data_IF_006346966429
#
_entry.id   IF_006346966429
#
_cell.length_a   1.000
_cell.length_b   1.000
_cell.length_c   1.000
_cell.angle_alpha   90.00
_cell.angle_beta   90.00
_cell.angle_gamma   90.00
#
_symmetry.space_group_name_H-M   'P 1'
#
loop_
_entity.id
_entity.type
_entity.pdbx_description
1 polymer ?
#
# COMPACT_ATOMS: atom_id res chain seq x y z
N UNK A 1 -2.18 -1.73 3.04
CA UNK A 1 -3.55 -0.94 2.79
C UNK A 1 -3.66 -0.03 4.24
N UNK A 2 -4.00 -0.70 4.99
CA UNK A 2 -4.79 0.23 6.26
C UNK A 2 -2.97 0.83 7.39
N UNK A 3 -1.99 0.15 6.89
CA UNK A 3 -0.97 0.78 7.41
C UNK A 3 -0.03 1.67 6.58
N UNK A 4 -0.92 2.01 5.23
CA UNK A 4 0.15 2.06 4.07
C UNK A 4 -1.03 3.42 3.65
N UNK A 5 -2.40 3.21 3.22
CA UNK A 5 -3.22 3.95 2.67
C UNK A 5 -3.00 3.51 1.66
N UNK A 6 -2.32 2.40 0.32
CA UNK A 6 -1.96 2.20 -1.04
C UNK A 6 -3.31 1.82 -1.36
N UNK A 7 -3.63 2.11 -2.81
CA UNK A 7 -4.94 1.61 -3.34
C UNK A 7 -4.96 0.03 -4.12
N UNK A 8 -5.89 -0.62 -4.04
CA UNK A 8 -6.05 -1.72 -4.41
C UNK A 8 -5.74 -2.14 -6.06
N UNK A 9 -5.52 -1.12 -6.63
CA UNK A 9 -5.10 -1.26 -8.06
C UNK A 9 -3.57 -1.42 -7.88
N UNK A 10 -2.87 -0.41 -7.36
CA UNK A 10 -1.36 -0.12 -7.59
C UNK A 10 -0.68 -1.42 -6.30
N UNK A 11 -1.78 -1.99 -5.10
CA UNK A 11 -0.67 -3.35 -5.02
C UNK A 11 -0.61 -4.35 -5.81
N UNK A 12 -1.82 -4.96 -6.50
CA UNK A 12 -1.94 -5.43 -7.40
C UNK A 12 -0.69 -5.64 -8.02
N UNK A 13 -0.09 -4.46 -8.89
CA UNK A 13 1.51 -4.03 -9.83
C UNK A 13 2.29 -3.80 -8.97
N UNK A 14 1.98 -4.15 -7.25
CA UNK A 14 3.32 -3.49 -6.94
C UNK A 14 4.73 -4.69 -6.85
N UNK A 15 5.89 -4.42 -7.25
CA UNK A 15 6.98 -5.32 -7.19
C UNK A 15 7.87 -5.30 -6.32
N UNK A 16 8.39 -6.56 -5.40
CA UNK A 16 9.75 -6.00 -4.98
C UNK A 16 10.63 -5.37 -4.37
N UNK A 17 10.78 -4.82 -5.80
CA UNK A 17 11.82 -3.33 -6.17
C UNK A 17 11.14 -1.84 -5.25
N UNK A 18 10.07 -2.48 -5.22
CA UNK A 18 9.22 -0.50 -4.57
C UNK A 18 9.29 -0.60 -3.20
N UNK A 19 9.93 -1.98 -2.31
CA UNK A 19 10.03 -2.12 -1.21
C UNK A 19 11.32 -1.96 -0.56
N UNK A 20 11.39 -1.01 -0.09
CA UNK A 20 12.94 -0.39 0.95
C UNK A 20 12.30 -0.82 2.34
N UNK A 21 13.28 -2.01 2.69
CA UNK A 21 13.01 -2.58 3.76
C UNK A 21 13.94 -1.73 5.03
N UNK A 22 14.90 -1.37 4.51
CA UNK A 22 15.90 -0.72 5.42
C UNK A 22 15.60 0.95 6.14
N UNK A 23 15.13 1.23 4.79
CA UNK A 23 14.49 2.63 5.23
C UNK A 23 12.73 2.85 5.92
N UNK A 24 12.57 1.07 5.62
CA UNK A 24 10.79 1.38 5.58
C UNK A 24 10.13 2.25 5.11
N UNK A 25 10.16 1.92 3.78
CA UNK A 25 9.85 3.06 3.06
C UNK A 25 9.10 2.41 1.20
N UNK A 26 7.69 2.49 1.44
CA UNK A 26 7.45 2.24 -0.04
C UNK A 26 7.70 3.56 -1.63
N UNK A 27 8.60 3.12 -1.96
CA UNK A 27 8.68 4.00 -3.33
C UNK A 27 8.00 3.53 -4.55
N UNK A 28 6.63 4.21 -4.92
CA UNK A 28 5.91 3.59 -6.30
C UNK A 28 6.21 4.18 -7.16
N UNK A 29 6.26 3.78 -8.05
CA UNK A 29 6.87 4.80 -9.28
C UNK A 29 5.04 4.94 -10.06
N UNK A 30 5.23 6.34 -10.65
CA UNK A 30 4.34 6.60 -11.52
C UNK A 30 3.37 5.66 -12.38
N UNK A 31 4.40 4.79 -12.87
CA UNK A 31 3.94 4.06 -14.00
C UNK A 31 3.10 2.79 -13.32
N UNK A 32 2.78 2.77 -12.23
CA UNK A 32 1.73 1.71 -11.43
C UNK A 32 0.62 3.01 -10.59
N UNK A 33 0.57 4.28 -10.73
CA UNK A 33 -0.30 5.00 -10.40
C UNK A 33 -1.08 6.03 -11.23
N UNK A 34 -2.56 5.65 -10.96
CA UNK A 34 -3.33 6.31 -11.76
C UNK A 34 -3.18 7.98 -12.43
N UNK A 35 -2.44 8.48 -11.64
CA UNK A 35 -2.15 10.13 -11.86
C UNK A 35 -0.69 10.42 -12.34
N UNK A 36 -0.06 9.25 -12.94
CA UNK A 36 1.35 9.51 -13.08
C UNK A 36 2.77 9.98 -12.19
N UNK A 37 1.93 9.77 -11.04
CA UNK A 37 3.01 10.79 -9.73
C UNK A 37 3.18 9.50 -8.88
N UNK A 38 5.03 9.42 -8.98
CA UNK A 38 5.33 8.87 -7.52
C UNK A 38 4.90 9.08 -6.32
N UNK A 39 4.91 8.03 -5.25
CA UNK A 39 4.19 8.37 -4.10
C UNK A 39 5.18 7.51 -3.13
N UNK A 40 5.68 7.79 -2.22
CA UNK A 40 6.24 7.40 -1.02
C UNK A 40 5.82 7.48 -0.15
N UNK A 41 5.66 6.42 0.93
CA UNK A 41 4.71 5.57 1.71
C UNK A 41 5.71 5.31 2.76
N UNK A 42 6.14 5.99 4.30
CA UNK A 42 6.68 5.15 5.31
C UNK A 42 5.67 4.01 5.91
N UNK A 43 6.28 3.26 6.24
CA UNK A 43 5.67 2.14 7.44
C UNK A 43 6.68 1.85 8.24
N UNK A 44 5.86 1.03 9.50
CA UNK A 44 6.49 0.87 10.94
C UNK A 44 6.97 -0.39 10.46
N UNK A 45 7.88 -0.90 11.83
CA UNK A 45 9.02 -2.07 11.89
C UNK A 45 7.94 -3.34 11.41
N UNK A 46 6.75 -3.17 12.38
CA UNK A 46 5.66 -4.39 12.29
C UNK A 46 5.76 -5.14 10.60
N UNK A 47 5.21 -3.73 10.29
CA UNK A 47 4.96 -3.97 8.24
C UNK A 47 6.29 -4.56 7.80
N UNK A 48 7.41 -4.05 7.91
CA UNK A 48 8.91 -4.20 7.90
C UNK A 48 8.90 -5.93 8.07
N UNK A 49 8.38 -6.51 9.04
CA UNK A 49 8.64 -7.60 9.10
C UNK A 49 7.76 -8.80 8.25
N UNK A 50 6.72 -8.14 8.38
CA UNK A 50 5.72 -8.79 7.52
C UNK A 50 5.84 -8.84 6.06
N UNK A 51 6.50 -7.76 5.54
CA UNK A 51 6.99 -7.85 4.34
C UNK A 51 7.74 -8.62 3.97
N UNK A 52 8.89 -8.45 4.68
CA UNK A 52 10.06 -9.29 4.32
C UNK A 52 9.94 -11.28 4.91
N UNK A 53 8.53 -11.02 5.71
CA UNK A 53 8.30 -12.66 5.77
C UNK A 53 7.38 -13.34 4.02
N UNK A 54 6.76 -12.02 3.89
CA UNK A 54 6.20 -12.37 3.05
C UNK A 54 7.22 -12.46 1.23
N UNK A 55 8.09 -12.01 1.12
CA UNK A 55 9.18 -12.05 0.14
C UNK A 55 9.72 -13.04 -0.21
N UNK A 56 10.29 -13.56 1.07
CA UNK A 56 10.75 -14.85 1.61
C UNK A 56 9.95 -15.98 1.61
N UNK A 57 8.80 -15.98 1.64
CA UNK A 57 7.99 -16.92 0.99
C UNK A 57 7.47 -16.83 -0.47
N UNK A 58 7.34 -15.81 -0.82
CA UNK A 58 7.65 -15.62 -2.22
C UNK A 58 8.85 -16.36 -2.91
N UNK A 59 10.11 -16.06 -2.70
CA UNK A 59 10.80 -16.66 -3.28
C UNK A 59 10.64 -18.31 -3.40
N UNK A 60 10.48 -19.08 -3.02
CA UNK A 60 10.34 -20.04 -2.53
C UNK A 60 9.33 -20.30 -3.23
N UNK A 61 8.16 -20.27 -3.20
CA UNK A 61 7.20 -20.41 -4.02
C UNK A 61 7.60 -20.19 -5.64
N UNK A 62 8.09 -19.26 -5.97
CA UNK A 62 8.58 -19.19 -7.95
C UNK A 62 9.68 -20.12 -8.12
N UNK A 63 10.33 -20.58 -6.88
CA UNK A 63 11.44 -21.46 -7.00
C UNK A 63 11.01 -23.14 -7.26
N UNK A 64 9.80 -23.48 -6.89
CA UNK A 64 8.82 -24.80 -7.12
C UNK A 64 7.97 -24.61 -8.53
N UNK A 65 7.46 -23.29 -8.15
CA UNK A 65 6.05 -22.68 -9.60
C UNK A 65 6.97 -23.02 -10.85
N UNK A 66 8.06 -22.29 -10.60
CA UNK A 66 9.54 -22.11 -12.17
C UNK A 66 8.65 -20.79 -12.99
N UNK A 67 8.15 -19.48 -12.10
CA UNK A 67 7.64 -18.89 -12.48
C UNK A 67 8.92 -17.81 -12.30
N UNK A 68 8.91 -17.02 -13.29
CA UNK A 68 10.14 -15.64 -12.87
C UNK A 68 8.89 -14.43 -12.69
N UNK A 69 8.77 -13.62 -11.95
CA UNK A 69 7.94 -12.20 -12.08
C UNK A 69 9.09 -11.78 -10.12
N UNK A 70 8.74 -10.50 -10.25
CA UNK A 70 9.01 -9.85 -8.97
C UNK A 70 8.16 -9.13 -8.20
N UNK A 71 6.48 -9.56 -8.56
CA UNK A 71 4.97 -9.03 -7.96
C UNK A 71 5.44 -9.19 -6.38
N UNK A 72 5.21 -8.58 -5.35
CA UNK A 72 5.02 -8.63 -4.22
C UNK A 72 3.92 -9.97 -4.00
N UNK A 73 2.79 -8.75 -4.43
CA UNK A 73 1.73 -10.07 -4.21
C UNK A 73 1.26 -11.07 -5.52
N UNK A 74 1.47 -12.52 -5.15
CA UNK A 74 1.61 -13.42 -5.82
C UNK A 74 0.19 -14.60 -5.65
N UNK A 75 -0.01 -15.31 -6.35
CA UNK A 75 -0.73 -16.62 -6.29
C UNK A 75 -0.01 -17.43 -5.69
N UNK A 76 -0.88 -18.51 -5.48
CA UNK A 76 -0.18 -19.78 -4.90
C UNK A 76 0.85 -20.63 -5.87
N UNK A 77 0.11 -20.29 -6.68
CA UNK A 77 1.16 -21.00 -8.36
C UNK A 77 2.21 -20.13 -8.55
N UNK A 78 2.72 -18.46 -7.57
CA UNK A 78 3.48 -17.83 -8.04
C UNK A 78 3.24 -17.34 -9.17
N UNK A 79 1.82 -16.94 -9.99
CA UNK A 79 1.73 -15.89 -10.92
C UNK A 79 1.11 -14.54 -10.22
N UNK A 80 0.86 -13.41 -11.05
CA UNK A 80 0.49 -12.61 -10.84
C UNK A 80 -0.95 -12.40 -9.91
N UNK A 81 -1.38 -11.72 -9.17
CA UNK A 81 -2.70 -11.71 -8.60
C UNK A 81 -3.93 -11.41 -9.88
N UNK A 82 -4.99 -12.06 -9.66
CA UNK A 82 -5.98 -11.11 -10.25
C UNK A 82 -6.44 -10.21 -9.83
N UNK A 83 -7.02 -9.23 -10.49
CA UNK A 83 -7.21 -7.54 -10.04
C UNK A 83 -8.23 -6.64 -11.16
N UNK A 84 -9.17 -7.78 -11.76
CA UNK A 84 -10.68 -6.90 -12.38
C UNK A 84 -11.43 -6.35 -11.24
N UNK A 85 -12.42 -6.35 -12.01
CA UNK A 85 -13.67 -5.81 -11.32
C UNK A 85 -14.54 -6.74 -11.06
N UNK A 86 -14.32 -8.14 -11.93
CA UNK A 86 -15.24 -9.07 -11.51
C UNK A 86 -14.62 -10.11 -10.68
N UNK A 87 -13.18 -10.17 -10.86
CA UNK A 87 -12.33 -11.60 -9.85
C UNK A 87 -11.26 -10.94 -9.66
N UNK A 88 -11.27 -10.18 -8.31
CA UNK A 88 -10.06 -9.61 -7.34
C UNK A 88 -9.88 -10.22 -6.25
N UNK A 89 -8.57 -10.84 -6.53
CA UNK A 89 -7.92 -12.09 -5.32
C UNK A 89 -7.58 -11.53 -3.53
N UNK A 90 -7.68 -9.76 -4.01
CA UNK A 90 -7.39 -9.14 -2.67
C UNK A 90 -8.44 -8.89 -1.75
N UNK A 91 -9.75 -8.86 -2.93
CA UNK A 91 -11.33 -8.54 -2.16
C UNK A 91 -11.97 -9.94 -1.81
N UNK A 92 -12.20 -10.97 -2.34
CA UNK A 92 -11.95 -12.41 -2.21
C UNK A 92 -11.02 -12.92 -0.85
N UNK A 93 -9.42 -12.38 -0.45
CA UNK A 93 -9.53 -12.47 0.54
C UNK A 93 -9.46 -11.81 1.56
N UNK A 94 -10.10 -10.59 1.53
CA UNK A 94 -10.58 -9.95 2.31
C UNK A 94 -11.72 -10.33 2.94
N UNK A 95 -12.86 -10.69 1.90
CA UNK A 95 -14.19 -10.73 2.45
C UNK A 95 -14.01 -12.50 3.21
N UNK A 96 -13.04 -13.35 3.15
CA UNK A 96 -12.86 -14.42 3.57
C UNK A 96 -12.43 -13.67 5.13
N UNK A 97 -11.23 -13.40 5.69
CA UNK A 97 -11.02 -13.17 6.83
C UNK A 97 -12.47 -12.58 7.42
N UNK A 98 -12.96 -11.06 6.81
CA UNK A 98 -14.43 -10.66 7.60
C UNK A 98 -15.13 -11.57 7.87
N UNK A 99 -15.53 -12.60 6.95
CA UNK A 99 -16.34 -13.72 7.30
C UNK A 99 -15.87 -14.29 8.67
N UNK A 100 -14.53 -14.63 8.83
CA UNK A 100 -13.64 -15.88 9.83
C UNK A 100 -13.51 -15.06 11.09
N UNK A 101 -14.03 -13.68 11.25
CA UNK A 101 -13.69 -12.77 12.18
C UNK A 101 -14.96 -11.80 12.38
N UNK A 102 -15.96 -12.58 12.10
CA UNK A 102 -17.36 -11.63 12.08
C UNK A 102 -17.27 -10.13 11.99
N UNK A 103 -16.44 -9.53 11.14
CA UNK A 103 -16.68 -8.25 10.63
C UNK A 103 -17.05 -7.79 9.41
N UNK A 104 -18.07 -6.55 9.48
CA UNK A 104 -18.88 -6.48 8.58
C UNK A 104 -18.66 -4.80 7.85
N UNK A 105 -18.95 -4.37 6.81
CA UNK A 105 -18.75 -3.13 5.95
C UNK A 105 -17.15 -2.51 5.65
N UNK A 106 -16.08 -3.54 6.27
CA UNK A 106 -14.84 -3.00 5.54
C UNK A 106 -14.51 -3.50 3.89
N UNK A 107 -14.38 -2.93 3.62
CA UNK A 107 -13.42 -3.17 1.95
C UNK A 107 -12.34 -2.36 1.50
N UNK A 108 -12.03 -2.51 0.58
CA UNK A 108 -10.37 -1.92 -0.09
C UNK A 108 -10.76 -0.22 0.72
N UNK A 109 -11.77 0.42 -0.02
CA UNK A 109 -11.77 1.98 0.37
C UNK A 109 -11.85 2.35 1.77
N UNK A 110 -12.36 1.53 2.56
CA UNK A 110 -12.48 1.60 3.77
C UNK A 110 -11.10 1.58 4.89
N UNK A 111 -10.44 0.61 4.40
CA UNK A 111 -9.48 0.30 4.99
C UNK A 111 -8.03 1.47 4.66
N UNK A 112 -8.64 1.86 3.08
CA UNK A 112 -7.69 3.36 2.81
C UNK A 112 -8.24 4.33 3.45
N UNK A 113 -9.38 4.63 3.84
CA UNK A 113 -9.88 5.19 4.84
C UNK A 113 -9.86 5.57 6.41
N UNK A 114 -9.62 4.29 6.60
CA UNK A 114 -8.94 3.94 8.41
C UNK A 114 -7.67 4.48 8.12
N UNK A 115 -6.50 3.87 7.51
CA UNK A 115 -5.56 5.00 7.56
C UNK A 115 -5.29 6.18 7.57
N UNK A 116 -6.31 7.06 6.57
CA UNK A 116 -6.33 8.52 6.63
C UNK A 116 -6.58 8.62 8.17
N UNK A 117 -7.98 8.32 8.71
CA UNK A 117 -8.41 8.24 9.61
C UNK A 117 -7.81 8.23 10.73
N UNK A 118 -6.69 7.18 10.63
CA UNK A 118 -5.43 6.78 12.26
C UNK A 118 -4.44 8.04 12.13
N UNK A 119 -4.10 8.52 10.96
CA UNK A 119 -3.03 9.75 10.74
C UNK A 119 -3.78 10.52 11.51
N UNK A 120 -5.25 11.39 10.98
CA UNK A 120 -5.42 11.79 11.53
C UNK A 120 -6.14 12.87 13.30
N UNK A 121 -6.16 10.93 13.55
CA UNK A 121 -6.66 11.04 14.89
C UNK A 121 -5.34 11.06 15.92
N UNK A 122 -3.92 10.82 15.29
CA UNK A 122 -2.51 10.93 15.71
C UNK A 122 -2.53 12.12 15.57
N UNK A 123 -2.41 13.27 14.98
CA UNK A 123 -2.69 15.06 14.53
C UNK A 123 -1.86 15.04 13.41
N UNK A 124 -1.45 14.40 12.67
CA UNK A 124 -1.36 14.59 11.32
C UNK A 124 -2.11 15.42 10.60
N UNK A 125 -1.56 16.12 9.43
CA UNK A 125 -2.33 17.34 8.71
C UNK A 125 -2.82 16.57 7.33
N UNK A 126 -4.14 17.19 7.75
CA UNK A 126 -5.18 16.69 6.47
C UNK A 126 -4.58 16.75 5.45
N UNK A 127 -3.66 18.13 5.24
CA UNK A 127 -3.38 18.27 3.58
C UNK A 127 -2.12 17.38 3.49
N UNK A 128 -0.85 16.88 4.33
CA UNK A 128 0.19 16.06 4.35
C UNK A 128 -0.48 14.63 4.16
N UNK A 129 -1.73 14.23 4.87
CA UNK A 129 -2.52 12.87 4.18
C UNK A 129 -2.54 13.06 2.99
N UNK A 130 -3.34 13.68 2.72
CA UNK A 130 -3.76 13.68 1.18
C UNK A 130 -2.67 14.06 -0.10
N UNK A 131 -2.02 14.62 0.29
CA UNK A 131 -0.74 14.76 -0.44
C UNK A 131 0.10 13.13 -0.58
N UNK A 132 0.18 12.56 0.64
CA UNK A 132 0.52 10.89 0.63
C UNK A 132 0.11 10.03 -0.14
N UNK A 133 -1.51 10.07 0.01
CA UNK A 133 -2.44 9.59 -0.34
C UNK A 133 -2.38 9.52 -2.02
N UNK A 134 -1.79 10.70 -2.86
CA UNK A 134 -1.56 11.22 -4.10
C UNK A 134 -3.86 11.50 -4.62
N UNK A 135 -3.88 12.59 -3.99
CA UNK A 135 -5.53 12.98 -3.95
C UNK A 135 -5.37 14.12 -4.91
N UNK A 136 -5.82 14.11 -6.24
CA UNK A 136 -5.74 15.35 -6.59
C UNK A 136 -6.77 16.47 -6.81
N UNK A 137 -7.76 16.35 -6.12
CA UNK A 137 -8.71 16.78 -6.04
C UNK A 137 -9.42 17.99 -4.54
N UNK A 138 -8.11 17.44 -3.67
CA UNK A 138 -8.83 17.92 -2.58
C UNK A 138 -7.60 19.59 -2.72
N UNK A 139 -8.77 20.60 -2.43
CA UNK A 139 -7.54 22.01 -2.48
C UNK A 139 -5.98 21.84 -1.61
N UNK A 140 -5.44 20.94 -2.24
CA UNK A 140 -4.02 21.60 -1.32
C UNK A 140 -3.63 22.85 -1.01
N UNK A 141 -3.74 22.87 0.61
CA UNK A 141 -3.52 24.34 1.05
C UNK A 141 -2.69 24.74 0.30
N UNK A 142 -1.61 26.00 -0.57
CA UNK A 142 -0.74 26.22 -0.94
C UNK A 142 0.39 26.30 -0.15
N UNK A 143 0.17 26.09 0.76
CA UNK A 143 1.46 25.75 2.32
C UNK A 143 1.84 24.34 1.86
N UNK A 144 1.37 23.28 1.23
CA UNK A 144 1.77 22.08 1.20
C UNK A 144 1.96 21.95 -0.22
N UNK A 145 2.20 22.50 -1.66
CA UNK A 145 2.17 22.65 -3.13
C UNK A 145 3.86 22.06 -3.08
N UNK A 146 4.97 22.75 -1.97
CA UNK A 146 6.07 23.09 -2.61
C UNK A 146 6.94 21.49 -1.74
N UNK A 147 6.55 21.02 -0.91
CA UNK A 147 7.12 19.82 0.37
C UNK A 147 7.20 18.81 -0.66
N UNK A 148 8.48 18.13 -1.06
CA UNK A 148 9.14 17.02 -1.22
C UNK A 148 8.49 15.76 -0.88
N UNK A 149 8.23 14.47 -1.51
CA UNK A 149 8.38 13.72 -0.99
C UNK A 149 8.79 13.10 -0.26
N UNK A 150 10.20 13.00 0.11
CA UNK A 150 10.63 12.89 1.35
C UNK A 150 10.84 13.86 2.83
N UNK A 151 10.38 14.91 2.89
CA UNK A 151 9.52 15.52 3.55
C UNK A 151 7.97 15.33 3.88
N UNK A 152 7.12 15.14 3.24
CA UNK A 152 5.89 14.07 3.37
C UNK A 152 6.48 13.31 3.94
N UNK A 153 7.30 11.99 3.41
CA UNK A 153 7.74 10.59 4.20
C UNK A 153 7.95 11.28 5.88
N UNK A 154 9.15 11.88 6.53
CA UNK A 154 9.59 11.97 7.59
C UNK A 154 8.58 12.45 8.50
N UNK A 155 7.94 13.88 7.89
CA UNK A 155 6.54 14.10 8.72
C UNK A 155 5.72 12.89 8.83
N UNK A 156 5.39 12.37 8.08
CA UNK A 156 4.56 11.18 8.75
C UNK A 156 5.07 9.97 9.16
N UNK A 157 6.25 9.74 9.06
CA UNK A 157 6.96 8.76 10.53
C UNK A 157 6.75 9.51 11.82
N UNK A 158 6.41 10.19 12.03
CA UNK A 158 6.01 10.62 13.33
C UNK A 158 5.05 10.19 13.51
N UNK A 159 3.88 9.89 13.11
CA UNK A 159 2.65 9.49 13.45
C UNK A 159 2.54 7.79 12.99
N UNK A 160 3.12 6.95 12.48
CA UNK A 160 3.25 5.43 12.52
C UNK A 160 3.78 5.14 13.73
#
# INVERSE_FOLDING_TARGET
MYQTGVRIGTLSQLEQKHVDLESKLLRIDGGIIKNHEAIYLPFDDVLARILAALMKQNDLIRTDSKINNDYLFISINGSMITNSPTNNNITKRLCKYLRDYSLKNINPHALRRGFAKNLLRKGADVALISKALGHSDLAVTTRYLHISKDEVVDSLRKYL
#
